data_IF_325084559504
#
_entry.id   IF_325084559504
#
_cell.length_a   1.000
_cell.length_b   1.000
_cell.length_c   1.000
_cell.angle_alpha   90.00
_cell.angle_beta   90.00
_cell.angle_gamma   90.00
#
_symmetry.space_group_name_H-M   'P 1'
#
loop_
_entity.id
_entity.type
_entity.pdbx_description
1 polymer ?
#
# COMPACT_ATOMS: atom_id res chain seq x y z
N UNK A 1 18.58 -3.47 7.57
CA UNK A 1 17.06 -2.80 8.12
C UNK A 1 16.13 -3.76 9.39
N UNK A 2 15.59 -4.74 8.55
CA UNK A 2 15.46 -5.78 9.59
C UNK A 2 15.96 -6.29 10.61
N UNK A 3 17.52 -6.55 10.56
CA UNK A 3 18.16 -6.75 11.88
C UNK A 3 18.45 -5.64 13.06
N UNK A 4 18.02 -4.18 12.80
CA UNK A 4 18.17 -3.08 13.40
C UNK A 4 16.62 -3.32 14.29
N UNK A 5 15.56 -3.09 13.81
CA UNK A 5 14.51 -3.37 13.97
C UNK A 5 14.21 -4.64 14.77
N UNK A 6 14.80 -5.76 14.80
CA UNK A 6 15.07 -6.58 16.06
C UNK A 6 15.68 -6.81 17.61
N UNK A 7 16.51 -5.12 17.33
CA UNK A 7 17.34 -4.82 18.95
C UNK A 7 16.57 -3.62 19.60
N UNK A 8 15.02 -2.93 18.99
CA UNK A 8 14.52 -1.94 19.82
C UNK A 8 14.18 -2.88 21.45
N UNK A 9 14.41 -1.80 22.02
CA UNK A 9 13.96 -2.43 23.58
C UNK A 9 12.82 -1.74 23.95
N UNK A 10 12.10 -2.83 24.44
CA UNK A 10 10.67 -2.38 24.83
C UNK A 10 9.60 -2.36 23.60
N UNK A 11 10.01 -3.14 22.72
CA UNK A 11 8.79 -3.38 21.94
C UNK A 11 7.56 -4.37 23.00
N UNK A 12 6.38 -4.10 22.55
CA UNK A 12 4.94 -4.46 22.33
C UNK A 12 4.47 -4.46 21.21
N UNK A 13 3.96 -6.13 21.09
CA UNK A 13 3.30 -6.56 19.95
C UNK A 13 2.42 -6.45 19.64
N UNK A 14 1.30 -5.93 21.19
CA UNK A 14 -0.18 -6.03 20.89
C UNK A 14 0.01 -4.41 20.87
N UNK A 15 0.42 -3.68 21.48
CA UNK A 15 0.49 -2.33 21.01
C UNK A 15 0.75 -1.57 19.79
N UNK A 16 1.97 -2.79 19.15
CA UNK A 16 1.99 -2.46 17.42
C UNK A 16 0.95 -2.90 16.88
N UNK A 17 0.36 -3.97 17.10
CA UNK A 17 -0.43 -4.65 16.38
C UNK A 17 -2.31 -3.87 16.09
N UNK A 18 -2.50 -3.23 17.23
CA UNK A 18 -3.40 -2.22 17.35
C UNK A 18 -3.14 -0.44 16.27
N UNK A 19 -1.65 -0.40 15.79
CA UNK A 19 -1.23 0.73 15.30
C UNK A 19 -0.76 0.68 13.85
N UNK A 20 -0.38 -0.72 14.03
CA UNK A 20 0.62 -1.01 12.56
C UNK A 20 0.31 -0.49 11.38
N UNK A 21 -1.48 -1.08 11.07
CA UNK A 21 -2.00 -0.28 9.59
C UNK A 21 -2.14 0.76 9.11
N UNK A 22 -2.33 1.49 10.69
CA UNK A 22 -2.26 3.02 10.25
C UNK A 22 -0.86 3.53 9.65
N UNK A 23 -0.02 3.07 10.67
CA UNK A 23 1.39 3.71 10.45
C UNK A 23 1.63 3.61 8.94
N UNK A 24 1.63 2.61 8.22
CA UNK A 24 1.88 1.64 7.36
C UNK A 24 1.14 2.54 6.12
N UNK A 25 -0.17 2.68 5.95
CA UNK A 25 -1.26 3.21 5.28
C UNK A 25 -0.92 4.56 5.07
N UNK A 26 -0.63 5.15 6.07
CA UNK A 26 -0.12 6.70 6.34
C UNK A 26 1.34 6.82 5.18
N UNK A 27 1.96 5.77 5.32
CA UNK A 27 3.50 5.60 4.84
C UNK A 27 3.12 5.23 3.04
N UNK A 28 2.21 4.50 3.21
CA UNK A 28 1.74 4.02 1.97
C UNK A 28 1.00 5.14 1.13
N UNK A 29 0.00 5.98 1.60
CA UNK A 29 -0.34 7.10 1.08
C UNK A 29 1.03 8.32 0.38
N UNK A 30 1.76 8.76 1.55
CA UNK A 30 2.99 9.59 1.59
C UNK A 30 3.93 8.92 0.12
N UNK A 31 4.06 7.96 0.40
CA UNK A 31 5.42 7.04 -0.80
C UNK A 31 4.27 7.51 -2.21
N UNK A 32 3.64 7.03 -1.96
CA UNK A 32 2.53 6.97 -3.63
C UNK A 32 1.59 8.19 -3.72
N UNK A 33 1.49 9.49 -3.32
CA UNK A 33 1.00 10.67 -3.11
C UNK A 33 2.11 11.62 -3.99
N UNK A 34 3.50 11.86 -3.47
CA UNK A 34 4.49 12.35 -3.69
C UNK A 34 5.05 12.12 -5.03
N UNK A 35 5.21 10.57 -5.10
CA UNK A 35 5.96 10.85 -6.08
C UNK A 35 5.20 10.26 -7.65
N UNK A 36 4.87 10.98 -8.80
CA UNK A 36 4.25 10.70 -9.61
C UNK A 36 4.13 9.48 -10.35
N UNK A 37 5.41 9.10 -11.08
CA UNK A 37 5.51 7.54 -11.81
C UNK A 37 5.12 6.41 -10.92
N UNK A 38 4.97 6.65 -9.24
CA UNK A 38 4.74 5.90 -8.30
C UNK A 38 2.66 5.92 -8.46
N UNK A 39 2.84 7.27 -7.82
CA UNK A 39 1.16 7.26 -8.06
C UNK A 39 0.38 6.61 -9.38
N UNK A 40 0.80 6.65 -10.34
CA UNK A 40 0.24 6.20 -11.87
C UNK A 40 0.36 5.12 -12.00
N UNK A 41 1.05 4.43 -11.67
CA UNK A 41 1.22 2.83 -11.37
C UNK A 41 0.38 2.12 -10.56
N UNK A 42 0.50 2.78 -9.27
CA UNK A 42 -0.49 2.54 -8.53
C UNK A 42 -2.45 2.58 -8.50
N UNK A 43 -2.60 3.76 -9.20
CA UNK A 43 -3.75 3.92 -9.69
C UNK A 43 -3.95 3.36 -11.71
N UNK A 44 -3.48 2.81 -12.07
CA UNK A 44 -3.34 1.88 -13.08
C UNK A 44 -3.79 0.61 -12.49
N UNK A 45 -3.65 0.35 -11.35
CA UNK A 45 -4.44 -1.33 -10.58
C UNK A 45 -5.75 -1.05 -10.68
N UNK A 46 -6.51 0.29 -11.24
CA UNK A 46 -8.03 0.00 -11.25
C UNK A 46 -8.42 -0.39 -9.61
N UNK A 47 -9.56 -0.91 -9.91
CA UNK A 47 -10.39 -2.07 -9.10
C UNK A 47 -9.69 -3.28 -8.76
N UNK A 48 -8.79 -3.64 -9.20
CA UNK A 48 -8.13 -5.08 -8.73
C UNK A 48 -7.80 -5.04 -7.20
N UNK A 49 -7.68 -6.21 -6.82
CA UNK A 49 -7.56 -6.28 -5.67
C UNK A 49 -5.94 -6.62 -5.37
N UNK A 50 -5.48 -6.21 -4.69
CA UNK A 50 -3.99 -6.06 -4.88
C UNK A 50 -3.49 -7.21 -3.42
N UNK A 51 -2.37 -8.02 -3.63
CA UNK A 51 -2.01 -8.83 -3.05
C UNK A 51 -0.52 -8.96 -3.03
N UNK A 52 -0.17 -9.03 -1.45
CA UNK A 52 1.84 -9.69 -1.44
C UNK A 52 1.70 -10.97 -1.58
N UNK A 53 1.81 -11.66 -2.21
CA UNK A 53 1.88 -13.28 -2.67
C UNK A 53 3.51 -13.66 -2.11
N UNK A 54 3.21 -13.37 -0.65
CA UNK A 54 4.36 -14.30 -0.26
C UNK A 54 4.11 -15.50 0.63
N UNK A 55 4.95 -16.64 0.80
CA UNK A 55 4.47 -18.06 1.61
C UNK A 55 4.74 -17.57 2.72
N UNK A 56 5.92 -16.73 3.57
CA UNK A 56 6.44 -16.28 4.76
C UNK A 56 5.97 -15.44 5.68
N UNK A 57 4.89 -14.55 4.75
CA UNK A 57 4.52 -13.26 5.17
C UNK A 57 2.89 -13.58 5.89
N UNK A 58 2.36 -13.96 6.43
CA UNK A 58 1.13 -14.07 6.72
C UNK A 58 0.16 -12.99 7.70
N UNK A 59 0.90 -11.82 7.29
CA UNK A 59 0.46 -10.42 7.88
C UNK A 59 0.41 -10.03 6.97
N UNK A 60 1.22 -9.17 6.61
CA UNK A 60 1.14 -8.34 5.30
C UNK A 60 0.98 -8.97 3.95
N UNK A 61 1.60 -9.84 3.70
CA UNK A 61 0.80 -11.13 2.73
C UNK A 61 -0.20 -12.13 3.44
N UNK A 62 -0.43 -13.02 1.87
CA UNK A 62 -1.53 -13.96 1.62
C UNK A 62 -1.06 -15.09 2.24
N UNK A 63 0.04 -15.26 2.52
CA UNK A 63 0.59 -16.76 2.78
C UNK A 63 0.68 -17.67 2.15
N UNK A 64 0.54 -17.49 0.38
CA UNK A 64 0.73 -18.43 -0.35
C UNK A 64 1.76 -17.63 -1.15
N UNK A 65 2.39 -18.22 -2.38
CA UNK A 65 3.19 -18.05 -3.31
C UNK A 65 2.68 -18.06 -4.49
N UNK A 66 3.06 -16.91 -5.47
CA UNK A 66 2.42 -16.49 -6.45
C UNK A 66 2.28 -17.37 -7.26
N UNK A 67 3.08 -18.86 -7.80
CA UNK A 67 2.49 -19.75 -8.03
C UNK A 67 1.85 -20.79 -7.94
N UNK A 68 1.37 -20.53 -5.92
CA UNK A 68 0.17 -21.35 -5.66
C UNK A 68 -1.27 -20.89 -6.69
N UNK A 69 -2.01 -22.16 -7.21
CA UNK A 69 -2.66 -22.23 -8.08
C UNK A 69 -4.30 -21.52 -6.56
N UNK A 70 -3.77 -21.67 -5.25
CA UNK A 70 -4.82 -20.87 -4.41
C UNK A 70 -5.27 -18.88 -3.96
N UNK A 71 -3.59 -18.63 -4.89
CA UNK A 71 -3.54 -17.39 -4.74
C UNK A 71 -4.45 -16.46 -5.09
N UNK A 72 -5.32 -17.06 -5.89
CA UNK A 72 -6.18 -15.89 -6.82
C UNK A 72 -7.79 -16.38 -6.34
N UNK A 73 -7.40 -16.77 -4.90
CA UNK A 73 -8.88 -17.12 -4.35
C UNK A 73 -8.79 -16.82 -3.15
N UNK A 74 -9.56 -15.72 -2.41
CA UNK A 74 -9.50 -15.05 -1.44
C UNK A 74 -9.93 -15.86 0.26
N UNK A 75 -10.80 -16.70 -0.31
CA UNK A 75 -11.13 -17.65 0.81
C UNK A 75 -10.06 -18.56 1.06
N UNK A 76 -9.27 -19.00 0.26
CA UNK A 76 -7.83 -20.18 0.71
C UNK A 76 -7.10 -19.87 1.29
N UNK A 77 -6.87 -17.94 0.90
CA UNK A 77 -5.29 -17.59 1.83
C UNK A 77 -5.36 -18.05 3.22
N UNK A 78 -3.70 -17.93 3.57
CA UNK A 78 -3.40 -18.13 4.80
C UNK A 78 -2.85 -17.06 5.41
N UNK A 79 -3.19 -15.69 5.16
CA UNK A 79 -2.68 -14.52 5.40
C UNK A 79 -3.56 -13.72 5.53
N UNK A 80 -3.37 -12.07 6.45
CA UNK A 80 -4.16 -11.09 6.15
C UNK A 80 -3.95 -9.85 5.32
N UNK A 81 -3.11 -9.98 4.66
CA UNK A 81 -2.95 -9.38 3.09
C UNK A 81 -3.39 -7.79 3.73
N UNK A 82 -2.70 -7.50 4.68
CA UNK A 82 -3.04 -6.24 5.00
C UNK A 82 -2.00 -5.10 4.51
N UNK A 83 -0.67 -5.47 3.50
CA UNK A 83 -0.29 -4.24 2.22
C UNK A 83 -1.14 -3.67 1.59
N UNK A 84 -1.69 -5.15 1.07
CA UNK A 84 -2.51 -5.06 -0.02
C UNK A 84 -4.07 -4.46 0.32
N UNK A 85 -4.71 -4.47 1.25
CA UNK A 85 -5.56 -3.52 1.77
C UNK A 85 -4.93 -1.67 1.92
N UNK A 86 -3.47 -1.93 2.14
CA UNK A 86 -2.89 -0.19 2.18
C UNK A 86 -2.97 0.41 1.25
N UNK A 87 -2.67 -0.31 0.10
CA UNK A 87 -2.47 -0.04 -1.53
C UNK A 87 -3.61 0.20 -1.83
N UNK A 88 -4.63 -0.68 -1.52
CA UNK A 88 -6.02 0.15 -2.38
C UNK A 88 -6.42 0.94 -1.51
N UNK A 89 -6.39 1.06 -0.23
CA UNK A 89 -7.00 2.29 0.67
C UNK A 89 -6.08 3.20 0.29
N UNK A 90 -5.08 3.34 0.26
CA UNK A 90 -4.29 4.69 -0.12
C UNK A 90 -4.61 5.49 -1.93
N UNK A 91 -4.58 4.16 -2.48
CA UNK A 91 -5.21 4.10 -3.55
C UNK A 91 -6.67 5.05 -4.16
N UNK A 92 -7.71 4.58 -3.52
CA UNK A 92 -8.94 5.05 -2.98
C UNK A 92 -8.52 6.31 -2.43
N UNK A 93 -7.99 6.38 -1.48
CA UNK A 93 -7.99 8.36 -1.71
C UNK A 93 -7.45 9.41 -2.44
N UNK A 94 -6.37 8.96 -2.75
CA UNK A 94 -5.44 9.48 -4.13
C UNK A 94 -6.45 9.84 -5.63
N UNK A 95 -6.96 8.53 -5.84
CA UNK A 95 -8.30 8.85 -6.69
C UNK A 95 -8.66 10.44 -6.51
N UNK A 96 -9.58 10.36 -5.26
CA UNK A 96 -10.26 11.11 -5.27
C UNK A 96 -9.79 12.86 -5.54
N UNK A 97 -8.61 12.74 -4.53
CA UNK A 97 -8.14 13.93 -4.35
C UNK A 97 -7.12 14.59 -5.99
N UNK A 98 -6.94 13.43 -6.94
CA UNK A 98 -6.55 13.77 -8.14
C UNK A 98 -7.45 14.00 -8.75
N UNK A 99 -8.71 13.40 -8.95
CA UNK A 99 -10.18 12.84 -10.17
C UNK A 99 -10.09 13.97 -10.80
N UNK A 100 -9.86 15.76 -10.33
CA UNK A 100 -9.83 16.59 -11.18
C UNK A 100 -8.51 17.34 -11.70
N UNK A 101 -7.23 16.46 -11.37
CA UNK A 101 -6.22 17.16 -11.71
C UNK A 101 -5.93 17.12 -13.37
N UNK A 102 -6.68 16.74 -14.17
CA UNK A 102 -6.92 16.82 -15.65
C UNK A 102 -7.51 17.80 -16.18
N UNK A 103 -8.57 18.57 -15.09
CA UNK A 103 -9.19 20.21 -15.65
C UNK A 103 -8.28 21.09 -14.86
N UNK A 104 -6.93 20.83 -14.62
CA UNK A 104 -6.21 21.96 -14.07
C UNK A 104 -4.92 22.06 -15.27
N UNK A 105 -5.39 23.59 -15.95
CA UNK A 105 -4.17 24.23 -17.11
C UNK A 105 -3.32 24.87 -16.50
N UNK A 106 -2.34 23.52 -16.61
CA UNK A 106 -0.75 24.00 -16.29
C UNK A 106 0.20 25.22 -16.39
N UNK A 107 -0.94 25.70 -17.59
CA UNK A 107 -0.41 27.26 -18.13
C UNK A 107 -0.86 28.27 -17.06
N UNK A 108 -2.12 27.99 -16.30
CA UNK A 108 -2.40 28.74 -15.26
C UNK A 108 -1.88 29.00 -14.33
N UNK A 109 -1.81 27.61 -13.68
CA UNK A 109 -1.07 27.38 -12.36
C UNK A 109 0.34 28.00 -12.44
N UNK A 110 1.24 28.27 -13.34
CA UNK A 110 2.51 28.60 -13.26
C UNK A 110 3.43 27.58 -12.73
N UNK A 111 3.77 26.31 -12.97
CA UNK A 111 3.88 24.93 -12.54
C UNK A 111 5.11 25.14 -12.84
N UNK A 112 5.77 26.15 -13.56
CA UNK A 112 7.01 26.03 -14.59
C UNK A 112 8.25 25.33 -13.64
N UNK A 113 8.39 25.98 -12.09
CA UNK A 113 9.18 25.76 -10.95
C UNK A 113 9.42 24.56 -9.90
N UNK A 114 8.39 23.17 -10.19
CA UNK A 114 8.07 22.49 -9.61
C UNK A 114 8.26 20.92 -10.22
#
# INVERSE_FOLDING_TARGET
>A
MKALGRQVHGFDAKVWDEIKFGVVLNATYLKFSQNAPFRDFLLQTGSKILVEASPVDKIWGIGLATSDENAQNPTKWRGQNLLGFALMRARDEIVKVYKNVHLLDAKELNLDHL
#
